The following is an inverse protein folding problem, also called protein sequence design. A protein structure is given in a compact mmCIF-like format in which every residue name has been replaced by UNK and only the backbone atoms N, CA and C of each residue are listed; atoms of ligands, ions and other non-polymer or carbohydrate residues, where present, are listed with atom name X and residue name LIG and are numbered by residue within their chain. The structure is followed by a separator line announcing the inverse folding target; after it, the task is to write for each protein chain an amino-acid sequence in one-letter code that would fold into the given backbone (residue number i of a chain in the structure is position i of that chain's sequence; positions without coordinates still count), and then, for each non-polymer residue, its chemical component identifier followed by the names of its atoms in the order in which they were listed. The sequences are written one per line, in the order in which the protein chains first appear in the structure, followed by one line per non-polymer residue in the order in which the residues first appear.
data_IF_059339294023
#
_entry.id   IF_059339294023
#
_cell.length_a   1.000
_cell.length_b   1.000
_cell.length_c   1.000
_cell.angle_alpha   90.00
_cell.angle_beta   90.00
_cell.angle_gamma   90.00
#
_symmetry.space_group_name_H-M   'P 1'
#
loop_
_entity.id
_entity.type
_entity.pdbx_description
1 polymer ?
#
# COMPACT_ATOMS: atom_id res chain seq x y z
N UNK A 1 -4.26 -27.80 -33.84
CA UNK A 1 -3.76 -28.39 -32.38
C UNK A 1 -2.75 -29.39 -32.60
N UNK A 2 -2.00 -29.82 -32.36
CA UNK A 2 -1.23 -30.92 -31.95
C UNK A 2 -1.61 -32.02 -31.06
N UNK A 3 -2.56 -32.31 -31.10
CA UNK A 3 -3.11 -33.26 -29.45
C UNK A 3 -2.84 -34.71 -30.21
N UNK A 4 -2.51 -34.61 -31.27
CA UNK A 4 -2.02 -36.40 -31.81
C UNK A 4 -1.26 -37.25 -31.27
N UNK A 5 0.16 -36.30 -30.76
CA UNK A 5 0.93 -37.23 -30.56
C UNK A 5 1.11 -36.79 -28.72
N UNK A 6 1.63 -38.00 -28.21
CA UNK A 6 1.20 -37.98 -26.95
C UNK A 6 2.96 -37.57 -26.34
N UNK A 7 4.11 -37.93 -27.69
CA UNK A 7 5.17 -37.42 -26.97
C UNK A 7 5.33 -35.69 -26.69
N UNK A 8 4.42 -35.15 -27.39
CA UNK A 8 4.66 -33.08 -27.50
C UNK A 8 3.92 -32.71 -26.05
N UNK A 9 3.09 -33.53 -25.68
CA UNK A 9 2.37 -32.87 -24.37
C UNK A 9 3.33 -32.79 -23.05
N UNK A 10 4.01 -33.49 -22.88
CA UNK A 10 5.09 -33.90 -21.82
C UNK A 10 6.08 -32.32 -21.54
N UNK A 11 6.41 -31.86 -23.30
CA UNK A 11 7.14 -31.06 -23.17
C UNK A 11 6.36 -29.45 -22.98
N UNK A 12 5.21 -29.23 -23.57
CA UNK A 12 4.29 -28.51 -23.78
C UNK A 12 3.63 -28.11 -21.88
N UNK A 13 3.20 -28.83 -21.56
CA UNK A 13 2.72 -28.92 -19.61
C UNK A 13 4.00 -28.08 -18.93
N UNK A 14 5.47 -28.71 -19.46
CA UNK A 14 6.58 -28.44 -18.78
C UNK A 14 6.51 -26.40 -18.97
N UNK A 15 6.40 -26.14 -19.77
CA UNK A 15 6.58 -25.16 -20.38
C UNK A 15 5.36 -23.94 -19.25
N UNK A 16 4.44 -24.71 -19.67
CA UNK A 16 2.83 -23.90 -18.86
C UNK A 16 3.23 -23.89 -17.46
N UNK A 17 3.55 -25.24 -16.58
CA UNK A 17 4.13 -25.16 -15.22
C UNK A 17 4.75 -23.98 -14.56
N UNK A 18 6.24 -24.21 -15.64
CA UNK A 18 7.37 -23.16 -15.66
C UNK A 18 7.22 -21.47 -15.51
N UNK A 19 6.19 -21.70 -16.36
CA UNK A 19 5.28 -20.05 -16.05
C UNK A 19 4.42 -20.01 -15.58
N UNK A 20 3.77 -20.82 -14.89
CA UNK A 20 3.20 -20.71 -13.45
C UNK A 20 3.69 -20.45 -12.17
N UNK A 21 4.91 -21.18 -12.58
CA UNK A 21 5.90 -21.06 -11.38
C UNK A 21 6.48 -19.94 -11.32
N UNK A 22 6.97 -19.10 -12.36
CA UNK A 22 7.57 -17.96 -12.28
C UNK A 22 6.93 -16.93 -12.03
N UNK A 23 5.36 -16.77 -12.57
CA UNK A 23 4.30 -15.94 -12.22
C UNK A 23 3.81 -15.82 -10.48
N UNK A 24 3.96 -17.08 -10.18
CA UNK A 24 3.33 -16.77 -8.51
C UNK A 24 4.77 -16.65 -7.76
N UNK A 25 5.84 -16.99 -7.93
CA UNK A 25 7.03 -16.37 -7.48
C UNK A 25 7.27 -14.31 -7.73
N UNK A 26 7.14 -14.00 -8.46
CA UNK A 26 7.03 -12.55 -9.17
C UNK A 26 5.51 -12.01 -8.50
N UNK A 27 5.02 -12.81 -8.13
CA UNK A 27 3.76 -12.20 -7.26
C UNK A 27 3.66 -12.12 -5.92
N UNK A 28 4.34 -13.20 -5.56
CA UNK A 28 4.44 -13.42 -3.64
C UNK A 28 5.64 -12.67 -3.02
N UNK A 29 6.75 -12.66 -4.27
CA UNK A 29 8.12 -12.69 -3.37
C UNK A 29 8.73 -10.95 -3.92
N UNK A 30 7.94 -10.52 -4.60
CA UNK A 30 8.25 -8.90 -5.28
C UNK A 30 6.94 -8.29 -5.10
N UNK A 31 6.12 -8.56 -5.80
CA UNK A 31 4.73 -7.47 -5.89
C UNK A 31 4.16 -7.14 -4.98
N UNK A 32 3.66 -8.72 -3.89
CA UNK A 32 3.54 -8.41 -2.36
C UNK A 32 3.97 -7.50 -1.57
N UNK A 33 5.29 -7.60 -1.65
CA UNK A 33 6.38 -6.30 -0.29
C UNK A 33 5.81 -5.37 -0.74
N UNK A 34 6.06 -5.18 -2.39
CA UNK A 34 6.37 -3.76 -2.52
C UNK A 34 4.88 -2.85 -2.40
N UNK A 35 3.60 -4.05 -2.46
CA UNK A 35 2.29 -3.34 -2.52
C UNK A 35 2.22 -2.90 -1.05
N UNK A 36 2.21 -3.70 0.22
CA UNK A 36 2.95 -3.66 1.57
C UNK A 36 3.54 -2.25 1.72
N UNK A 37 4.85 -2.01 1.61
CA UNK A 37 5.75 -0.82 1.57
C UNK A 37 5.05 0.54 1.20
N UNK A 38 3.78 0.07 -0.56
CA UNK A 38 3.23 1.59 -1.08
C UNK A 38 2.09 1.34 -0.27
N UNK A 39 1.48 0.78 0.41
CA UNK A 39 0.16 1.32 1.16
C UNK A 39 0.47 1.94 2.46
N UNK A 40 1.67 1.58 3.00
CA UNK A 40 2.03 2.14 4.29
C UNK A 40 2.80 3.32 4.43
N UNK A 41 3.21 3.53 2.94
CA UNK A 41 3.44 5.04 2.54
C UNK A 41 2.29 6.13 2.60
N UNK A 42 1.16 5.61 2.36
CA UNK A 42 -0.18 5.71 1.02
C UNK A 42 -0.35 6.30 2.50
N UNK A 43 -0.72 5.29 3.84
CA UNK A 43 -1.58 5.84 4.85
C UNK A 43 -0.88 6.62 5.62
N UNK A 44 0.97 7.03 5.89
CA UNK A 44 1.35 7.89 6.37
C UNK A 44 1.02 9.44 5.46
N UNK A 45 0.83 9.41 4.59
CA UNK A 45 0.37 10.48 3.66
C UNK A 45 -0.94 11.01 4.01
N UNK A 46 -2.25 10.11 3.50
CA UNK A 46 -3.14 10.37 4.06
C UNK A 46 -3.16 10.66 5.64
N UNK A 47 -2.98 10.19 6.39
CA UNK A 47 -2.78 11.36 7.98
C UNK A 47 -2.10 12.22 7.77
N UNK A 48 -1.13 12.81 6.84
CA UNK A 48 -0.84 14.10 6.69
C UNK A 48 -1.40 14.97 6.20
N UNK A 49 -2.02 14.27 4.94
CA UNK A 49 -3.00 15.36 4.77
C UNK A 49 -4.22 15.74 5.49
N UNK A 50 -5.05 14.45 6.07
CA UNK A 50 -5.84 14.94 7.28
C UNK A 50 -5.70 15.95 7.90
N UNK A 51 -4.48 15.70 9.05
CA UNK A 51 -3.96 16.77 9.69
C UNK A 51 -3.96 18.14 9.41
N UNK A 52 -2.71 18.49 7.91
CA UNK A 52 -3.91 19.73 7.49
C UNK A 52 -5.15 20.24 7.31
N UNK A 53 -5.94 19.26 6.93
CA UNK A 53 -7.21 19.98 6.63
C UNK A 53 -8.15 20.32 7.63
N UNK A 54 -7.40 18.97 8.55
CA UNK A 54 -8.35 19.94 10.44
C UNK A 54 -7.35 21.06 10.51
N UNK A 55 -6.46 21.15 10.22
CA UNK A 55 -5.75 22.69 10.83
C UNK A 55 -6.92 23.99 10.15
N UNK A 56 -6.45 23.62 8.90
CA UNK A 56 -7.53 24.68 7.73
C UNK A 56 -9.00 24.96 7.77
N UNK A 57 -9.17 23.58 8.35
CA UNK A 57 -10.83 23.82 8.77
C UNK A 57 -11.17 24.97 10.37
N UNK A 58 -10.08 24.19 11.08
CA UNK A 58 -10.04 25.08 12.36
C UNK A 58 -9.29 26.68 12.41
N UNK A 59 -8.57 27.07 11.10
CA UNK A 59 -8.58 28.29 10.82
C UNK A 59 -9.56 29.44 10.46
N UNK A 60 -10.67 28.48 9.44
CA UNK A 60 -11.31 28.71 9.02
C UNK A 60 -12.86 29.19 10.16
N UNK A 61 -12.85 28.20 10.96
CA UNK A 61 -13.99 28.66 11.97
C UNK A 61 -13.55 29.32 12.82
N UNK A 62 -12.43 30.17 12.95
CA UNK A 62 -11.73 31.18 13.83
C UNK A 62 -11.74 30.34 15.39
N UNK A 63 -11.49 28.90 15.38
CA UNK A 63 -11.25 28.16 16.82
C UNK A 63 -10.29 28.75 17.36
N UNK A 64 -9.94 28.24 18.45
CA UNK A 64 -8.94 28.81 19.23
C UNK A 64 -7.53 27.93 18.71
N UNK A 65 -6.20 28.95 18.74
CA UNK A 65 -5.09 28.18 17.91
C UNK A 65 -4.85 26.88 18.96
N UNK A 66 -4.63 26.95 20.36
CA UNK A 66 -4.46 25.73 21.32
C UNK A 66 -5.00 25.15 21.45
N UNK A 67 -6.74 24.75 20.36
CA UNK A 67 -7.76 23.88 20.47
C UNK A 67 -7.04 23.04 18.89
N UNK A 68 -6.53 23.59 18.13
CA UNK A 68 -6.58 23.48 16.69
C UNK A 68 -4.71 22.72 17.09
N UNK A 69 -4.33 23.01 17.70
CA UNK A 69 -2.52 22.12 17.96
C UNK A 69 -3.06 21.07 18.54
N UNK A 70 -3.77 21.10 19.75
CA UNK A 70 -4.19 19.77 20.60
C UNK A 70 -5.31 18.34 19.07
N UNK A 71 -5.89 19.29 18.38
CA UNK A 71 -6.78 18.06 17.40
C UNK A 71 -5.59 17.95 16.40
N UNK A 72 -4.48 18.47 15.68
CA UNK A 72 -3.61 17.66 14.92
C UNK A 72 -2.69 17.28 15.61
N UNK A 73 -2.41 17.79 16.90
CA UNK A 73 -1.39 16.60 17.81
C UNK A 73 -1.83 15.24 18.11
N UNK A 74 -3.34 15.27 18.58
CA UNK A 74 -4.15 13.68 18.35
C UNK A 74 -3.94 12.63 17.53
N UNK A 75 -4.11 13.22 16.36
CA UNK A 75 -3.94 12.50 14.99
C UNK A 75 -2.17 12.17 14.33
N UNK A 76 -0.97 12.75 15.22
CA UNK A 76 0.43 12.39 15.69
C UNK A 76 0.58 11.01 16.38
N UNK A 77 1.47 10.34 15.72
CA UNK A 77 1.35 9.33 16.41
C UNK A 77 1.65 9.34 17.90
N UNK A 78 1.97 8.51 18.81
CA UNK A 78 2.80 9.24 19.92
C UNK A 78 4.28 9.80 20.31
N UNK A 79 4.97 8.87 19.58
CA UNK A 79 6.46 9.15 19.31
C UNK A 79 6.78 10.41 18.68
N UNK A 80 5.72 11.46 17.85
CA UNK A 80 5.76 12.24 16.81
C UNK A 80 4.86 13.41 17.41
N UNK A 81 4.09 13.33 18.69
CA UNK A 81 3.55 14.13 19.48
C UNK A 81 4.60 15.22 20.63
N UNK A 82 4.69 16.53 19.69
CA UNK A 82 5.20 17.58 20.08
C UNK A 82 4.03 17.96 21.42
N UNK A 83 5.00 18.11 22.83
CA UNK A 83 4.29 18.57 23.84
C UNK A 83 3.78 20.39 23.45
#
# INVERSE_FOLDING_TARGET
MHIDNPSTIGPALATALITTFYGLMLANLIVTPITAKLAMRTESESNLIKTIRIGVIGIFEKSNPAKIQKNMNALLAPDERKE
#
